data_IF_404761674592
#
_entry.id   IF_404761674592
#
_cell.length_a   1.000
_cell.length_b   1.000
_cell.length_c   1.000
_cell.angle_alpha   90.00
_cell.angle_beta   90.00
_cell.angle_gamma   90.00
#
_symmetry.space_group_name_H-M   'P 1'
#
loop_
_entity.id
_entity.type
_entity.pdbx_description
1 polymer ?
#
# COMPACT_ATOMS: atom_id res chain seq x y z
N UNK A 1 -0.30 3.22 -19.15
CA UNK A 1 -0.56 4.23 -18.22
C UNK A 1 -1.78 3.90 -17.67
N UNK A 2 -2.31 3.58 -16.40
CA UNK A 2 -3.70 3.79 -15.94
C UNK A 2 -4.44 4.67 -15.55
N UNK A 3 -4.20 6.27 -16.05
CA UNK A 3 -4.24 7.28 -15.83
C UNK A 3 -4.35 8.22 -14.68
N UNK A 4 -3.26 7.50 -13.69
CA UNK A 4 -3.22 7.88 -12.35
C UNK A 4 -1.52 7.95 -13.02
N UNK A 5 -0.93 8.84 -11.87
CA UNK A 5 0.88 8.89 -12.04
C UNK A 5 1.14 9.03 -10.24
N UNK A 6 1.92 8.33 -10.10
CA UNK A 6 2.64 8.22 -8.54
C UNK A 6 4.37 8.74 -8.96
N UNK A 7 4.34 9.76 -8.02
CA UNK A 7 4.98 10.53 -7.59
C UNK A 7 6.16 10.17 -6.47
N UNK A 8 6.75 9.72 -5.79
CA UNK A 8 7.03 10.10 -4.90
C UNK A 8 7.97 11.36 -4.05
N UNK A 9 7.71 12.11 -2.92
CA UNK A 9 7.98 13.60 -2.78
C UNK A 9 9.38 13.52 -1.92
N UNK A 10 10.03 12.50 -1.29
CA UNK A 10 10.39 12.47 0.11
C UNK A 10 11.41 11.17 0.41
N UNK A 11 10.54 9.93 -0.14
CA UNK A 11 11.27 9.05 -0.40
C UNK A 11 9.95 8.11 0.92
N UNK A 12 9.41 9.03 1.75
CA UNK A 12 8.43 7.99 2.60
C UNK A 12 6.95 8.38 2.41
N UNK A 13 6.72 9.47 1.15
CA UNK A 13 5.41 9.50 0.63
C UNK A 13 5.22 9.99 -0.82
N UNK A 14 4.23 9.22 -1.38
CA UNK A 14 4.16 9.15 -2.79
C UNK A 14 2.78 10.25 -2.93
N UNK A 15 2.78 10.65 -3.77
CA UNK A 15 1.83 11.55 -4.67
C UNK A 15 0.90 11.04 -5.47
N UNK A 16 0.25 10.93 -5.56
CA UNK A 16 -0.70 10.18 -6.68
C UNK A 16 -2.06 11.12 -6.91
N UNK A 17 -1.71 11.48 -8.47
CA UNK A 17 -2.66 12.29 -8.91
C UNK A 17 -2.94 11.72 -10.19
N UNK A 18 -4.53 12.14 -10.74
CA UNK A 18 -5.66 11.82 -11.73
C UNK A 18 -6.88 10.66 -11.88
N UNK A 19 -7.04 9.57 -12.50
CA UNK A 19 -8.23 9.61 -12.63
C UNK A 19 -8.12 7.86 -13.20
N UNK A 20 -7.96 6.98 -12.47
CA UNK A 20 -7.58 5.82 -12.99
C UNK A 20 -8.28 4.81 -13.76
N UNK A 21 -8.11 4.35 -15.18
CA UNK A 21 -8.90 3.46 -16.00
C UNK A 21 -9.27 1.95 -15.54
N UNK A 22 -8.06 1.72 -14.88
CA UNK A 22 -8.07 0.29 -14.73
C UNK A 22 -7.47 0.64 -13.21
N UNK A 23 -7.48 -0.43 -12.49
CA UNK A 23 -6.42 -0.65 -11.06
C UNK A 23 -5.02 -0.30 -11.13
N UNK A 24 -4.41 0.73 -10.50
CA UNK A 24 -3.09 0.99 -10.91
C UNK A 24 -2.49 1.03 -9.20
N UNK A 25 -1.14 0.27 -9.49
CA UNK A 25 0.01 0.88 -7.71
C UNK A 25 1.45 0.35 -8.53
N UNK A 26 1.90 0.68 -7.52
CA UNK A 26 3.28 0.48 -7.93
C UNK A 26 3.71 -0.22 -6.35
N UNK A 27 5.19 -0.90 -6.81
CA UNK A 27 5.37 -1.95 -6.21
C UNK A 27 6.63 -1.77 -5.47
N UNK A 28 6.86 -2.29 -4.14
CA UNK A 28 8.36 -1.61 -3.59
C UNK A 28 8.94 -3.27 -2.91
N UNK A 29 9.99 -3.80 -2.95
CA UNK A 29 10.23 -5.40 -2.41
C UNK A 29 10.69 -4.74 -1.43
N UNK A 30 10.50 -5.16 0.70
CA UNK A 30 10.89 -5.31 1.78
C UNK A 30 11.37 -6.24 2.04
N UNK A 31 12.63 -6.56 2.56
CA UNK A 31 13.03 -7.29 3.27
C UNK A 31 12.72 -7.59 5.16
N UNK A 32 11.82 -8.42 5.50
CA UNK A 32 11.53 -8.48 7.14
C UNK A 32 11.92 -9.51 7.59
N UNK A 33 12.03 -9.87 8.73
CA UNK A 33 12.55 -10.42 9.62
C UNK A 33 11.33 -10.96 10.04
N UNK A 34 11.02 -12.37 10.72
CA UNK A 34 9.92 -12.55 11.47
C UNK A 34 9.73 -11.72 12.50
N UNK A 35 8.31 -12.08 12.48
CA UNK A 35 7.77 -10.83 13.47
C UNK A 35 6.12 -10.19 13.09
N UNK A 36 5.34 -10.01 14.35
CA UNK A 36 3.96 -9.08 13.99
C UNK A 36 4.34 -7.92 13.09
N UNK A 37 3.45 -7.58 12.73
CA UNK A 37 3.51 -5.85 11.29
C UNK A 37 2.10 -5.88 11.18
N UNK A 38 2.54 -4.33 11.45
CA UNK A 38 0.87 -3.83 10.92
C UNK A 38 1.53 -2.84 9.21
N UNK A 39 0.88 -2.72 8.62
CA UNK A 39 1.17 -1.68 7.60
C UNK A 39 -0.41 -0.50 7.89
N UNK A 40 0.12 0.63 8.09
CA UNK A 40 -0.23 1.63 8.14
C UNK A 40 -0.40 2.94 6.88
N UNK A 41 -1.30 3.55 6.39
CA UNK A 41 -1.58 4.23 5.41
C UNK A 41 -2.01 5.53 5.55
N UNK A 42 -1.21 6.72 5.94
CA UNK A 42 -2.00 8.12 6.43
C UNK A 42 -2.76 8.35 4.74
N UNK A 43 -3.71 9.28 5.21
CA UNK A 43 -4.88 9.64 3.94
C UNK A 43 -5.70 7.96 3.28
N UNK A 44 -5.70 7.23 3.79
CA UNK A 44 -5.64 6.09 2.77
C UNK A 44 -7.72 6.41 3.24
N UNK A 45 -8.01 5.34 1.97
CA UNK A 45 -10.00 5.42 1.82
C UNK A 45 -10.22 4.09 1.59
N UNK A 46 -10.10 3.34 2.95
CA UNK A 46 -10.58 1.69 2.37
C UNK A 46 -10.12 1.36 1.04
N UNK A 47 -10.85 0.69 0.48
CA UNK A 47 -10.68 0.03 -0.82
C UNK A 47 -10.31 0.73 -2.40
N UNK A 48 -10.70 1.73 -2.09
CA UNK A 48 -10.34 2.66 -3.47
C UNK A 48 -8.75 3.02 -3.24
N UNK A 49 -8.21 3.51 -2.47
CA UNK A 49 -6.44 4.00 -2.85
C UNK A 49 -6.10 4.07 -0.81
N UNK A 50 -4.80 3.18 -0.71
CA UNK A 50 -4.10 3.13 0.07
C UNK A 50 -2.44 2.51 -0.14
N UNK A 51 -2.10 1.47 1.08
CA UNK A 51 -1.51 0.79 0.76
C UNK A 51 -1.52 -1.15 1.93
N UNK A 52 -0.83 -1.73 0.87
CA UNK A 52 -1.09 -3.16 1.20
C UNK A 52 0.03 -4.05 0.73
N UNK A 53 0.04 -5.25 1.82
CA UNK A 53 1.16 -6.55 1.34
C UNK A 53 0.92 -7.33 -0.25
N UNK A 54 1.78 -7.53 -1.19
CA UNK A 54 1.49 -7.27 -2.51
C UNK A 54 1.64 -9.30 -2.90
N UNK A 55 1.37 -10.00 -2.10
CA UNK A 55 1.01 -11.47 -2.59
C UNK A 55 -0.03 -11.95 -1.78
N UNK A 56 -0.79 -12.78 -2.34
CA UNK A 56 -2.21 -13.83 -1.69
C UNK A 56 -1.79 -14.19 -0.19
N UNK A 57 -2.07 -13.13 0.90
CA UNK A 57 -2.57 -13.44 2.14
C UNK A 57 -3.64 -13.63 1.64
N UNK A 58 -4.52 -14.92 1.87
CA UNK A 58 -5.65 -15.46 1.38
C UNK A 58 -7.14 -14.11 2.16
N UNK A 59 -7.79 -13.30 0.89
CA UNK A 59 -7.91 -12.18 1.30
C UNK A 59 -8.90 -11.56 2.83
N UNK A 60 -8.53 -10.51 2.56
CA UNK A 60 -9.78 -9.93 3.63
C UNK A 60 -8.89 -9.24 4.50
N UNK A 61 -7.35 -9.49 5.03
CA UNK A 61 -6.78 -8.97 6.58
C UNK A 61 -6.22 -7.87 6.15
N UNK A 62 -6.39 -6.51 5.66
CA UNK A 62 -5.58 -5.51 5.38
C UNK A 62 -6.09 -4.57 4.95
N UNK A 63 -7.38 -4.08 5.63
CA UNK A 63 -7.72 -2.78 5.10
C UNK A 63 -8.46 -2.75 7.02
N UNK A 64 -7.53 -1.85 7.82
CA UNK A 64 -8.52 -1.21 8.92
C UNK A 64 -7.45 -1.40 10.35
N UNK A 65 -6.07 -1.90 9.84
CA UNK A 65 -5.34 -1.83 11.01
C UNK A 65 -5.25 -3.46 11.62
N UNK A 66 -5.41 -4.71 10.79
CA UNK A 66 -4.96 -5.56 11.29
C UNK A 66 -3.71 -6.08 11.16
N UNK A 67 -2.68 -6.48 11.97
CA UNK A 67 -1.71 -7.12 12.36
C UNK A 67 -1.45 -8.18 11.48
N UNK A 68 -0.16 -8.50 10.73
CA UNK A 68 -0.47 -9.58 10.61
C UNK A 68 0.96 -10.66 10.53
N UNK A 69 0.89 -11.33 10.89
CA UNK A 69 2.37 -12.52 11.40
C UNK A 69 2.98 -12.85 10.09
N UNK A 70 4.34 -12.66 9.91
CA UNK A 70 5.44 -12.50 8.81
C UNK A 70 7.01 -13.50 9.43
N UNK A 71 6.84 -14.32 8.18
CA UNK A 71 8.24 -14.89 8.82
C UNK A 71 9.62 -14.10 8.17
N UNK A 72 10.98 -14.67 8.00
CA UNK A 72 11.66 -13.79 7.33
C UNK A 72 11.64 -13.92 5.98
N UNK A 73 11.77 -13.11 5.27
CA UNK A 73 11.60 -13.27 3.73
C UNK A 73 11.43 -11.50 3.11
N UNK A 74 11.42 -11.77 1.87
CA UNK A 74 11.28 -10.89 0.86
C UNK A 74 9.93 -10.11 0.74
N UNK A 75 8.97 -9.25 0.61
CA UNK A 75 7.69 -9.18 1.00
C UNK A 75 7.89 -7.84 0.11
N UNK A 76 6.30 -8.19 -0.95
CA UNK A 76 6.20 -7.07 -1.86
C UNK A 76 5.06 -5.53 -0.52
N UNK A 77 5.33 -4.67 -1.47
CA UNK A 77 4.41 -4.11 -0.77
C UNK A 77 3.59 -2.82 -1.77
N UNK A 78 2.25 -2.52 -1.92
CA UNK A 78 2.17 -1.71 -3.15
C UNK A 78 1.64 -0.82 -2.77
N UNK A 79 1.32 0.43 -2.95
CA UNK A 79 0.35 2.04 -3.18
C UNK A 79 -0.48 1.66 -3.89
N UNK A 80 -1.96 1.82 -4.18
CA UNK A 80 -2.34 1.60 -5.11
C UNK A 80 -3.74 2.29 -5.07
N UNK A 81 -4.45 2.40 -6.19
CA UNK A 81 -5.52 3.14 -6.57
C UNK A 81 -6.47 2.22 -7.13
N UNK A 82 -7.78 1.52 -6.75
CA UNK A 82 -8.92 1.44 -7.48
C UNK A 82 -9.41 1.43 -8.67
N UNK A 83 -9.81 0.80 -9.61
CA UNK A 83 -10.17 1.40 -10.74
C UNK A 83 -11.75 2.39 -10.66
N UNK A 84 -11.50 3.47 -11.61
CA UNK A 84 -12.80 4.46 -11.64
C UNK A 84 -13.10 5.87 -10.42
N UNK A 85 -11.21 5.72 -9.85
CA UNK A 85 -11.51 7.20 -8.65
C UNK A 85 -10.33 7.90 -9.33
N UNK A 86 -10.86 8.92 -8.86
CA UNK A 86 -10.09 10.43 -9.02
C UNK A 86 -9.29 10.66 -7.63
N UNK A 87 -7.87 10.78 -7.53
CA UNK A 87 -7.45 11.44 -6.93
C UNK A 87 -6.34 12.92 -6.56
N UNK A 88 -6.21 13.32 -5.62
CA UNK A 88 -5.36 14.05 -5.50
C UNK A 88 -4.38 14.36 -4.55
N UNK A 89 -3.75 13.20 -3.66
CA UNK A 89 -3.68 12.56 -2.82
C UNK A 89 -1.98 12.60 -2.42
N UNK A 90 -1.43 12.88 -1.03
CA UNK A 90 -0.49 12.32 -0.55
C UNK A 90 -0.85 10.85 0.11
N UNK A 91 -0.02 9.94 0.26
CA UNK A 91 -0.09 8.54 0.72
C UNK A 91 1.08 8.45 1.25
N UNK A 92 1.41 8.19 2.65
CA UNK A 92 2.67 8.28 3.35
C UNK A 92 2.37 6.41 4.23
N UNK A 93 2.85 5.40 3.42
CA UNK A 93 2.70 4.25 3.74
C UNK A 93 3.83 3.97 4.55
N UNK A 94 3.58 3.10 6.03
CA UNK A 94 4.23 2.78 7.05
C UNK A 94 4.42 1.37 7.45
N UNK A 95 5.37 0.70 7.60
CA UNK A 95 5.43 -0.45 8.20
C UNK A 95 6.14 -0.41 9.86
N UNK A 96 5.33 -0.35 10.73
CA UNK A 96 5.28 -0.83 12.39
C UNK A 96 5.73 -2.75 12.65
N UNK A 97 6.73 -2.89 13.15
CA UNK A 97 6.92 -4.09 14.25
C UNK A 97 6.15 -3.95 15.55
N UNK A 98 5.47 -5.27 15.48
CA UNK A 98 4.81 -4.68 16.92
C UNK A 98 5.05 -5.87 18.37
N UNK A 99 6.44 -7.29 18.20
CA UNK A 99 6.85 -7.62 18.85
C UNK A 99 8.01 -7.80 19.08
#
# INVERSE_FOLDING_TARGET
>A
MNGVTFTSRDGHTVHVKGTTTAWAQINVSVRLDAGTYMLTCDNSNGWNYGARFGVSISGHDSLGNPSVKLETGTYTVSVFVAEGKTVDIDLTPRIHRLD
#
